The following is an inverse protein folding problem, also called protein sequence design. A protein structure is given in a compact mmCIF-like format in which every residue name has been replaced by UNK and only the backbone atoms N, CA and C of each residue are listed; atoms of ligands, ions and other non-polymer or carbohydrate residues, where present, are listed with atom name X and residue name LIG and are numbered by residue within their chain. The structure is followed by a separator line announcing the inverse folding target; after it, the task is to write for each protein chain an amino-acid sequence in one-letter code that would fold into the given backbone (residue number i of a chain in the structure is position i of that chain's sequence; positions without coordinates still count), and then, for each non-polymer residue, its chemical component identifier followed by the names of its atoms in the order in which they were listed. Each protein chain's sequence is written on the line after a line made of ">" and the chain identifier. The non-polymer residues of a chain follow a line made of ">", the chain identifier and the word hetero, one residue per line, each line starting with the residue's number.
data_IF_043527134611
#
_entry.id   IF_043527134611
#
_cell.length_a   1.000
_cell.length_b   1.000
_cell.length_c   1.000
_cell.angle_alpha   90.00
_cell.angle_beta   90.00
_cell.angle_gamma   90.00
#
_symmetry.space_group_name_H-M   'P 1'
#
loop_
_entity.id
_entity.type
_entity.pdbx_description
1 polymer ?
#
# COMPACT_ATOMS: atom_id res chain seq x y z
N UNK A 1 -10.26 13.57 0.80
CA UNK A 1 -11.89 12.83 0.92
C UNK A 1 -12.73 12.83 -0.38
N UNK A 2 -12.71 13.72 -1.37
CA UNK A 2 -13.04 13.64 -2.52
C UNK A 2 -12.67 12.44 -3.93
N UNK A 3 -11.44 12.27 -4.02
CA UNK A 3 -10.90 11.53 -4.62
C UNK A 3 -10.64 9.57 -4.18
N UNK A 4 -10.74 9.73 -2.89
CA UNK A 4 -10.73 8.38 -2.18
C UNK A 4 -11.97 7.97 -2.28
N UNK A 5 -13.41 8.13 -2.45
CA UNK A 5 -14.14 7.92 -2.43
C UNK A 5 -14.93 7.61 -4.13
N UNK A 6 -14.00 8.00 -4.45
CA UNK A 6 -14.06 8.12 -6.27
C UNK A 6 -13.45 6.85 -6.75
N UNK A 7 -12.27 6.35 -6.14
CA UNK A 7 -11.63 4.69 -6.49
C UNK A 7 -12.71 3.94 -5.53
N UNK A 8 -13.11 4.36 -4.62
CA UNK A 8 -13.65 3.34 -4.28
C UNK A 8 -14.92 2.89 -4.88
N UNK A 9 -15.54 3.72 -5.38
CA UNK A 9 -16.94 3.37 -6.36
C UNK A 9 -16.36 3.07 -7.64
N UNK A 10 -15.23 3.08 -8.19
CA UNK A 10 -14.60 2.67 -9.08
C UNK A 10 -14.35 1.02 -8.93
N UNK A 11 -13.91 0.42 -7.83
CA UNK A 11 -13.29 -0.07 -7.11
C UNK A 11 -14.63 -1.57 -6.99
N UNK A 12 -15.63 -0.93 -6.69
CA UNK A 12 -16.72 -1.66 -6.40
C UNK A 12 -17.20 -2.00 -8.01
N UNK A 13 -17.36 -1.15 -8.48
CA UNK A 13 -17.64 -1.41 -10.03
C UNK A 13 -17.41 -2.41 -10.50
N UNK A 14 -16.10 -2.39 -10.21
CA UNK A 14 -15.09 -3.31 -10.60
C UNK A 14 -15.10 -4.73 -10.26
N UNK A 15 -15.62 -4.70 -8.92
CA UNK A 15 -15.62 -5.84 -7.95
C UNK A 15 -13.84 -6.34 -7.39
N UNK A 16 -13.26 -4.67 -7.20
CA UNK A 16 -12.46 -4.98 -7.20
C UNK A 16 -12.16 -5.25 -5.08
N UNK A 17 -11.50 -5.98 -4.69
CA UNK A 17 -11.35 -6.27 -3.26
C UNK A 17 -10.15 -5.59 -2.31
N UNK A 18 -9.01 -5.09 -3.14
CA UNK A 18 -7.82 -4.88 -2.68
C UNK A 18 -7.11 -4.12 -3.82
N UNK A 19 -6.72 -3.18 -3.58
CA UNK A 19 -6.04 -1.70 -4.96
C UNK A 19 -5.16 -1.12 -4.01
N UNK A 20 -3.66 -1.10 -4.82
CA UNK A 20 -3.07 -0.33 -4.27
C UNK A 20 -3.11 0.76 -5.49
N UNK A 21 -2.65 1.77 -4.83
CA UNK A 21 -2.46 3.51 -5.24
C UNK A 21 -1.71 3.88 -4.91
N UNK A 22 -1.37 4.69 -6.24
CA UNK A 22 0.46 5.87 -6.37
C UNK A 22 0.06 7.18 -6.82
N UNK A 23 1.35 7.61 -6.33
CA UNK A 23 1.16 9.50 -7.10
C UNK A 23 -0.61 10.57 -6.26
N UNK A 24 -0.82 10.00 -4.40
CA UNK A 24 -2.03 10.43 -4.37
C UNK A 24 -1.74 11.63 -3.50
N UNK A 25 -0.72 11.83 -3.83
CA UNK A 25 -0.35 13.17 -3.08
C UNK A 25 -0.70 13.82 -1.54
N UNK A 26 -1.36 12.21 -0.66
CA UNK A 26 -1.52 12.30 0.70
C UNK A 26 -0.54 12.89 1.40
N UNK A 27 -0.95 13.30 2.86
CA UNK A 27 -0.10 13.69 3.30
C UNK A 27 -0.01 13.09 4.42
N UNK A 28 0.79 12.87 5.21
CA UNK A 28 0.99 11.80 6.59
C UNK A 28 1.22 9.98 6.26
N UNK A 29 0.76 9.62 7.72
CA UNK A 29 1.20 8.01 7.83
C UNK A 29 -0.23 8.18 8.35
N UNK A 30 -1.54 7.47 7.45
CA UNK A 30 -2.92 7.01 8.81
C UNK A 30 -4.48 6.14 7.66
N UNK A 31 -4.22 5.98 8.13
CA UNK A 31 -5.75 5.14 8.09
C UNK A 31 -7.16 5.63 8.33
N UNK A 32 -7.72 5.55 7.03
CA UNK A 32 -9.14 6.60 7.18
C UNK A 32 -10.08 5.28 6.09
N UNK A 33 -11.56 5.78 6.31
CA UNK A 33 -12.47 4.61 5.92
C UNK A 33 -13.03 5.62 4.61
N UNK A 34 -13.35 4.85 3.41
CA UNK A 34 -13.65 5.75 2.50
C UNK A 34 -14.96 5.05 1.36
N UNK A 35 -15.90 5.17 1.71
CA UNK A 35 -16.86 4.39 1.11
C UNK A 35 -16.96 3.26 0.54
N UNK A 36 -17.13 2.16 2.16
CA UNK A 36 -17.01 0.74 1.81
C UNK A 36 -15.15 0.03 1.67
N UNK A 37 -14.45 0.65 1.66
CA UNK A 37 -12.94 0.85 2.34
C UNK A 37 -12.41 1.07 3.05
N UNK A 38 -11.05 0.23 3.70
CA UNK A 38 -10.42 0.91 4.54
C UNK A 38 -9.04 1.25 3.57
N UNK A 39 -8.99 2.60 3.51
CA UNK A 39 -7.36 3.04 3.05
C UNK A 39 -6.53 3.03 4.29
N UNK A 40 -5.29 2.35 4.09
CA UNK A 40 -4.11 2.84 4.86
C UNK A 40 -3.30 3.78 3.33
N UNK A 41 -2.51 4.99 4.03
CA UNK A 41 -1.44 5.34 2.93
C UNK A 41 -0.12 6.09 3.92
N UNK A 42 1.02 6.36 3.12
CA UNK A 42 2.34 6.77 3.49
C UNK A 42 2.41 8.29 2.53
N UNK A 43 2.32 9.75 2.98
CA UNK A 43 3.00 10.38 2.15
C UNK A 43 3.77 11.30 3.23
N UNK A 44 5.03 11.84 2.68
CA UNK A 44 5.79 12.57 3.19
C UNK A 44 5.44 14.21 3.65
N UNK A 45 5.84 14.73 1.82
CA UNK A 45 5.57 15.81 1.65
C UNK A 45 4.41 16.36 0.94
N UNK A 46 3.40 16.99 1.09
CA UNK A 46 2.53 18.03 0.36
C UNK A 46 2.83 18.34 -1.32
N UNK A 47 2.13 17.23 -1.81
CA UNK A 47 2.05 17.22 -3.62
C UNK A 47 3.21 16.70 -4.03
N UNK A 48 3.71 15.55 -3.44
CA UNK A 48 5.10 14.54 -3.65
C UNK A 48 4.47 13.02 -3.47
N UNK A 49 5.09 12.72 -3.82
CA UNK A 49 4.83 11.06 -3.79
C UNK A 49 4.41 10.21 -2.50
N UNK A 50 3.13 9.88 -2.67
CA UNK A 50 2.19 9.23 -1.79
C UNK A 50 1.75 7.98 -2.35
N UNK A 51 1.80 6.99 -1.69
CA UNK A 51 1.18 5.59 -1.78
C UNK A 51 0.14 5.31 -1.21
N UNK A 52 -0.73 4.09 -1.31
CA UNK A 52 -1.72 3.90 -0.50
C UNK A 52 -2.42 2.46 -0.91
N UNK A 53 -2.89 1.95 0.06
CA UNK A 53 -3.77 0.31 0.01
C UNK A 53 -4.81 0.78 0.34
N UNK A 54 -6.11 0.32 -0.34
CA UNK A 54 -7.60 0.20 -0.34
C UNK A 54 -7.87 -1.45 -0.28
N UNK A 55 -8.64 -1.94 0.85
CA UNK A 55 -8.74 -2.39 1.25
C UNK A 55 -10.54 -2.88 1.50
N UNK A 56 -11.29 -3.86 1.14
CA UNK A 56 -12.29 -3.64 1.00
C UNK A 56 -13.28 -4.02 2.57
N UNK A 57 -14.12 -3.49 3.50
CA UNK A 57 -14.84 -3.45 4.46
C UNK A 57 -15.00 -5.11 5.34
N UNK A 58 -15.25 -5.83 4.32
CA UNK A 58 -15.14 -7.11 4.76
C UNK A 58 -13.89 -7.66 5.59
N UNK A 59 -12.78 -7.25 3.92
CA UNK A 59 -11.45 -8.07 4.33
C UNK A 59 -10.55 -7.30 5.22
N UNK A 60 -11.35 -6.02 5.33
CA UNK A 60 -10.21 -5.34 6.20
C UNK A 60 -9.88 -5.81 7.98
N UNK A 61 -10.76 -6.48 8.24
CA UNK A 61 -10.65 -7.31 9.62
C UNK A 61 -9.89 -8.49 9.55
N UNK A 62 -9.32 -9.13 8.05
CA UNK A 62 -8.29 -9.81 8.30
C UNK A 62 -6.66 -8.94 8.35
N UNK A 63 -6.79 -7.93 7.94
CA UNK A 63 -5.23 -7.52 8.35
C UNK A 63 -4.85 -6.98 9.69
N UNK A 64 -3.74 -8.16 9.89
CA UNK A 64 -3.00 -8.23 10.80
C UNK A 64 -2.01 -7.29 10.79
N UNK A 65 -1.15 -7.25 9.90
CA UNK A 65 -0.26 -5.74 10.00
C UNK A 65 -0.15 -5.01 8.61
N UNK A 66 0.54 -3.90 9.53
CA UNK A 66 0.41 -2.48 7.91
C UNK A 66 2.06 -1.72 8.21
N UNK A 67 2.82 -2.22 7.05
CA UNK A 67 4.59 -1.88 7.12
C UNK A 67 4.25 -0.84 6.00
N UNK A 68 4.57 0.21 6.84
CA UNK A 68 5.04 1.78 6.23
C UNK A 68 6.19 2.12 6.07
N UNK A 69 7.02 1.77 5.13
CA UNK A 69 8.57 1.80 4.57
C UNK A 69 8.89 3.47 4.43
N UNK A 70 8.44 3.65 3.39
CA UNK A 70 8.27 5.11 3.20
C UNK A 70 7.56 5.34 2.39
N UNK A 71 7.54 6.94 1.56
CA UNK A 71 6.34 7.45 0.86
C UNK A 71 5.87 6.80 -0.49
N UNK A 72 7.17 5.42 -0.89
CA UNK A 72 6.70 4.87 -1.80
C UNK A 72 6.87 3.46 -1.86
N UNK A 73 7.25 3.11 -0.61
CA UNK A 73 7.22 1.94 -0.31
C UNK A 73 6.22 0.96 0.97
N UNK A 74 4.83 0.10 0.88
CA UNK A 74 4.27 -0.16 1.79
C UNK A 74 3.87 -1.09 2.04
N UNK A 75 3.59 -2.40 3.17
CA UNK A 75 2.71 -3.47 2.59
C UNK A 75 2.11 -3.63 3.57
N UNK A 76 0.68 -4.84 3.64
CA UNK A 76 -0.08 -5.36 4.35
C UNK A 76 0.24 -6.77 4.27
N UNK A 77 -0.42 -7.28 5.78
CA UNK A 77 -0.76 -8.77 6.02
C UNK A 77 -1.88 -8.94 5.95
N UNK A 78 -2.57 -9.67 5.54
CA UNK A 78 -3.58 -10.45 5.63
C UNK A 78 -3.76 -12.01 6.17
N UNK A 79 -4.91 -12.30 7.44
CA UNK A 79 -4.48 -13.71 7.59
C UNK A 79 -5.79 -14.21 6.41
N UNK A 80 -5.42 -14.84 6.17
CA UNK A 80 -6.58 -16.01 5.00
C UNK A 80 -6.78 -17.31 5.26
N UNK A 81 -8.17 -17.76 6.49
CA UNK A 81 -8.19 -19.14 6.47
C UNK A 81 -6.39 -19.34 7.33
N UNK A 82 -5.81 -20.32 6.70
CA UNK A 82 -5.13 -21.24 7.37
C UNK A 82 -3.86 -20.60 6.70
N UNK A 83 -3.94 -19.68 5.33
CA UNK A 83 -2.65 -18.99 4.71
C UNK A 83 -2.30 -17.38 5.19
N UNK A 84 -1.62 -17.01 4.18
CA UNK A 84 -1.21 -15.36 4.90
C UNK A 84 -1.26 -14.52 3.99
N UNK A 85 -1.91 -13.90 2.94
CA UNK A 85 -1.48 -12.88 1.81
C UNK A 85 -1.06 -11.63 2.20
N UNK A 86 0.18 -11.49 1.52
CA UNK A 86 1.12 -10.18 1.92
C UNK A 86 0.83 -9.35 0.24
N UNK A 87 0.19 -8.27 1.02
CA UNK A 87 0.14 -6.85 -0.51
C UNK A 87 1.22 -5.94 -0.32
N UNK A 88 2.34 -5.60 -1.41
CA UNK A 88 2.95 -4.86 -1.29
C UNK A 88 2.93 -4.19 -2.55
N UNK A 89 2.45 -2.06 -1.74
CA UNK A 89 2.48 -1.54 -3.26
C UNK A 89 4.25 -0.22 -2.93
N UNK A 90 4.51 -0.79 -4.22
CA UNK A 90 6.16 0.00 -4.38
C UNK A 90 5.88 0.96 -5.65
N UNK A 91 6.27 2.70 -5.53
CA UNK A 91 6.40 3.06 -6.43
C UNK A 91 7.84 3.19 -6.67
N UNK A 92 7.96 2.97 -8.20
CA UNK A 92 9.94 2.60 -8.28
C UNK A 92 9.93 4.22 -8.52
N UNK A 93 11.19 4.52 -8.65
CA UNK A 93 11.95 6.49 -8.33
C UNK A 93 12.00 6.56 -9.88
N UNK A 94 12.04 7.31 -10.71
CA UNK A 94 12.01 7.85 -12.31
C UNK A 94 13.51 7.72 -12.23
N UNK A 95 13.71 7.22 -13.71
CA UNK A 95 15.25 6.90 -14.43
C UNK A 95 16.34 8.03 -14.10
N UNK A 96 15.57 9.60 -14.30
CA UNK A 96 17.05 10.23 -14.09
C UNK A 96 16.88 10.78 -12.39
N UNK A 97 16.65 10.11 -11.88
CA UNK A 97 17.03 10.34 -10.08
C UNK A 97 18.29 9.88 -10.02
N UNK A 98 18.70 10.26 -8.64
CA UNK A 98 20.05 9.75 -8.01
C UNK A 98 20.22 8.02 -7.81
N UNK A 99 21.24 7.62 -8.51
CA UNK A 99 21.76 6.07 -7.96
C UNK A 99 21.25 5.73 -7.12
N UNK A 100 21.73 6.65 -5.97
CA UNK A 100 21.78 6.47 -4.54
C UNK A 100 19.93 5.89 -3.90
N UNK A 101 19.14 7.16 -4.74
CA UNK A 101 17.76 6.58 -4.28
C UNK A 101 17.31 5.79 -4.63
N UNK A 102 17.72 5.33 -5.44
CA UNK A 102 17.27 3.68 -6.67
C UNK A 102 17.82 2.50 -5.72
N UNK A 103 19.35 2.61 -5.62
CA UNK A 103 20.15 1.50 -4.00
C UNK A 103 19.12 0.91 -3.03
N UNK A 104 18.71 2.68 -2.78
CA UNK A 104 17.61 2.90 -1.11
C UNK A 104 16.70 2.23 -1.02
N UNK A 105 15.92 2.69 -2.27
CA UNK A 105 14.70 1.90 -2.99
C UNK A 105 14.64 0.21 -2.83
N UNK A 106 15.96 -0.38 -3.45
CA UNK A 106 16.02 -1.57 -3.71
C UNK A 106 16.18 -2.11 -2.41
N UNK A 107 17.11 -1.72 -1.49
CA UNK A 107 17.32 -1.94 -0.04
C UNK A 107 16.10 -2.49 0.67
N UNK A 108 15.15 -1.00 0.74
CA UNK A 108 14.24 -1.35 1.27
C UNK A 108 13.29 -2.30 0.91
N UNK A 109 13.07 -2.30 -0.02
CA UNK A 109 12.12 -3.67 -0.95
C UNK A 109 12.70 -4.94 -0.52
N UNK A 110 14.34 -5.30 -0.68
CA UNK A 110 14.55 -6.68 -0.05
C UNK A 110 14.49 -6.64 0.97
N UNK A 111 14.42 -5.66 2.21
CA UNK A 111 13.89 -5.55 3.56
C UNK A 111 12.76 -6.12 3.99
N UNK A 112 11.80 -5.95 3.45
CA UNK A 112 10.53 -5.59 3.26
C UNK A 112 10.19 -7.31 2.47
N UNK A 113 10.66 -7.98 2.00
CA UNK A 113 10.29 -9.22 1.69
C UNK A 113 11.31 -9.88 2.36
N UNK A 114 12.34 -10.29 2.93
CA UNK A 114 13.00 -10.20 3.99
C UNK A 114 12.46 -10.98 5.20
N UNK A 115 11.49 -9.94 5.32
CA UNK A 115 10.25 -10.13 6.38
C UNK A 115 8.85 -10.76 6.05
N UNK A 116 8.80 -11.53 5.15
CA UNK A 116 7.75 -12.21 4.79
C UNK A 116 8.11 -13.69 4.75
N UNK A 117 7.66 -14.40 5.89
CA UNK A 117 8.45 -15.87 5.86
C UNK A 117 7.81 -16.06 4.56
N UNK A 118 8.97 -17.21 3.95
CA UNK A 118 8.91 -18.16 3.04
C UNK A 118 8.20 -19.23 3.36
N UNK A 119 6.46 -19.35 3.02
CA UNK A 119 6.30 -20.45 4.25
C UNK A 119 6.47 -21.78 1.94
N UNK A 120 7.02 -22.16 1.50
CA UNK A 120 7.40 -23.16 1.24
C UNK A 120 6.33 -24.02 2.38
N UNK A 121 4.87 -24.92 1.40
CA UNK A 121 4.73 -25.78 1.70
C UNK A 121 4.28 -27.04 0.70
#
# INVERSE_FOLDING_TARGET
>A
MGKSIELAKILQKRKINIASVQDTRWVGSKAQDADGFKLWYSGREKGKNAIGILVDRELRELVGEVRRVTDRLMAIKLGVGESTLNVSSAYAPQVGLNEEIKRHFWEDLDGLDCGIPHTEK
#
